data_IF_411202157843
#
_entry.id   IF_411202157843
#
_cell.length_a   1.000
_cell.length_b   1.000
_cell.length_c   1.000
_cell.angle_alpha   90.00
_cell.angle_beta   90.00
_cell.angle_gamma   90.00
#
_symmetry.space_group_name_H-M   'P 1'
#
loop_
_entity.id
_entity.type
_entity.pdbx_description
1 polymer ?
#
# COMPACT_ATOMS: atom_id res chain seq x y z
N UNK A 1 13.76 13.11 -17.11
CA UNK A 1 13.29 11.77 -17.03
C UNK A 1 11.96 12.08 -16.90
N UNK A 2 11.22 11.32 -17.91
CA UNK A 2 9.56 10.98 -17.43
C UNK A 2 9.71 10.25 -16.36
N UNK A 3 9.15 11.06 -15.20
CA UNK A 3 7.90 10.52 -14.18
C UNK A 3 8.51 9.38 -13.65
N UNK A 4 9.75 9.48 -12.49
CA UNK A 4 9.83 8.31 -11.74
C UNK A 4 8.87 8.66 -10.21
N UNK A 5 8.05 9.28 -10.20
CA UNK A 5 7.10 10.06 -9.19
C UNK A 5 5.48 9.67 -9.18
N UNK A 6 4.95 9.14 -10.65
CA UNK A 6 3.33 8.73 -10.42
C UNK A 6 4.09 6.78 -10.15
N UNK A 7 3.07 6.66 -9.09
CA UNK A 7 2.34 5.91 -8.52
C UNK A 7 0.92 5.90 -10.08
N UNK A 8 0.83 4.97 -10.81
CA UNK A 8 -0.11 5.02 -11.65
C UNK A 8 -1.83 5.10 -10.62
N UNK A 9 -1.87 6.05 -9.56
CA UNK A 9 -3.14 6.14 -8.64
C UNK A 9 -4.47 6.26 -9.34
N UNK A 10 -4.40 6.58 -10.48
CA UNK A 10 -5.52 6.87 -11.36
C UNK A 10 -6.20 5.84 -11.90
N UNK A 11 -4.89 4.74 -12.71
CA UNK A 11 -5.67 3.36 -12.68
C UNK A 11 -5.94 2.24 -11.69
N UNK A 12 -5.50 2.66 -10.16
CA UNK A 12 -5.82 1.80 -8.85
C UNK A 12 -7.46 2.68 -8.40
N UNK A 13 -7.14 3.70 -8.62
CA UNK A 13 -8.47 4.99 -8.40
C UNK A 13 -9.88 3.84 -9.61
N UNK A 14 -9.17 4.32 -10.88
CA UNK A 14 -10.31 3.77 -11.68
C UNK A 14 -11.07 2.24 -11.90
N UNK A 15 -9.86 1.30 -11.40
CA UNK A 15 -10.28 -0.02 -11.14
C UNK A 15 -10.97 -0.10 -9.36
N UNK A 16 -11.14 0.80 -8.29
CA UNK A 16 -11.44 1.00 -7.56
C UNK A 16 -13.17 1.30 -7.98
N UNK A 17 -13.30 2.28 -8.46
CA UNK A 17 -14.36 2.99 -8.81
C UNK A 17 -15.23 2.07 -9.55
N UNK A 18 -14.67 1.30 -10.13
CA UNK A 18 -15.88 0.46 -11.41
C UNK A 18 -15.80 -0.99 -10.29
N UNK A 19 -15.29 -1.27 -9.16
CA UNK A 19 -15.61 -2.67 -8.63
C UNK A 19 -16.47 -2.76 -7.31
N UNK A 20 -16.37 -3.86 -7.10
CA UNK A 20 -17.80 -4.08 -5.53
C UNK A 20 -17.32 -3.77 -4.54
N UNK A 21 -15.81 -3.25 -4.77
CA UNK A 21 -15.07 -3.14 -3.21
C UNK A 21 -14.39 -1.39 -3.61
N UNK A 22 -14.97 -0.70 -3.65
CA UNK A 22 -14.75 1.29 -4.25
C UNK A 22 -13.46 1.88 -3.36
N UNK A 23 -13.95 1.31 -1.39
CA UNK A 23 -12.98 2.02 -0.67
C UNK A 23 -10.99 1.90 -0.46
N UNK A 24 -10.78 3.32 -0.76
CA UNK A 24 -9.54 2.74 -0.23
C UNK A 24 -8.62 3.08 1.30
N UNK A 25 -8.42 2.48 2.05
CA UNK A 25 -7.03 3.09 3.18
C UNK A 25 -6.32 3.68 2.64
N UNK A 26 -6.20 4.28 2.67
CA UNK A 26 -4.46 5.31 2.53
C UNK A 26 -3.62 5.66 3.52
N UNK A 27 -2.39 5.23 3.96
CA UNK A 27 -1.66 5.21 5.07
C UNK A 27 -0.27 6.21 4.73
N UNK A 28 0.00 7.26 4.94
CA UNK A 28 1.38 7.57 4.92
C UNK A 28 2.10 7.43 6.21
N UNK A 29 3.52 7.20 5.95
CA UNK A 29 4.47 7.23 6.75
C UNK A 29 5.66 7.81 6.55
N UNK A 30 6.56 8.16 7.24
CA UNK A 30 7.84 9.02 7.15
C UNK A 30 8.77 7.83 6.38
N UNK A 31 9.00 7.15 6.57
CA UNK A 31 9.95 5.58 5.81
C UNK A 31 9.37 4.16 6.22
N UNK A 32 10.23 3.18 5.35
CA UNK A 32 10.07 1.63 6.01
C UNK A 32 11.15 1.14 6.85
N UNK A 33 11.01 0.60 7.96
CA UNK A 33 11.80 0.30 8.70
C UNK A 33 12.24 1.18 10.31
N UNK A 34 10.95 2.04 9.83
CA UNK A 34 11.28 3.56 10.64
C UNK A 34 10.26 2.78 11.89
N UNK A 35 10.52 3.29 13.28
CA UNK A 35 10.55 2.40 14.22
C UNK A 35 8.76 2.07 14.47
N UNK A 36 7.80 3.54 15.11
CA UNK A 36 6.58 3.18 14.94
C UNK A 36 5.79 2.66 13.85
N UNK A 37 6.33 3.39 12.79
CA UNK A 37 5.44 3.03 11.45
C UNK A 37 5.74 1.36 11.38
N UNK A 38 7.06 0.79 11.15
CA UNK A 38 6.59 -0.65 10.94
C UNK A 38 6.87 -1.84 12.03
N UNK A 39 6.27 -1.10 13.18
CA UNK A 39 6.47 -1.92 14.04
C UNK A 39 4.77 -2.16 14.75
N UNK A 40 4.55 -1.11 14.40
CA UNK A 40 3.04 -0.46 15.19
C UNK A 40 2.24 -0.60 13.91
N UNK A 41 2.19 0.46 13.53
CA UNK A 41 0.98 1.00 12.21
C UNK A 41 0.60 -0.28 11.37
N UNK A 42 1.73 0.01 10.07
CA UNK A 42 1.33 -1.35 9.66
C UNK A 42 1.10 -2.78 9.73
N UNK A 43 1.64 -3.61 10.45
CA UNK A 43 1.12 -4.56 10.93
C UNK A 43 -0.69 -4.69 11.74
N UNK A 44 -1.18 -3.90 12.09
CA UNK A 44 -2.46 -3.55 12.11
C UNK A 44 -3.53 -3.63 11.25
N UNK A 45 -2.92 -2.80 10.32
CA UNK A 45 -3.90 -2.81 8.61
C UNK A 45 -3.82 -3.98 7.87
N UNK A 46 -2.62 -4.68 8.34
CA UNK A 46 -2.04 -6.57 7.84
C UNK A 46 -3.08 -7.03 8.69
N UNK A 47 -3.13 -7.02 10.09
CA UNK A 47 -4.37 -8.02 10.64
C UNK A 47 -6.00 -7.80 10.14
N UNK A 48 -6.25 -6.25 10.46
CA UNK A 48 -7.42 -6.65 9.95
C UNK A 48 -7.57 -6.27 8.66
N UNK A 49 -7.21 -6.96 7.62
CA UNK A 49 -7.51 -7.03 6.00
C UNK A 49 -8.63 -8.10 5.76
N UNK A 50 -9.65 -8.69 6.64
CA UNK A 50 -10.51 -9.23 6.23
C UNK A 50 -11.37 -8.74 6.76
N UNK A 51 -11.42 -7.98 7.90
CA UNK A 51 -12.39 -6.91 8.54
C UNK A 51 -12.45 -5.44 7.43
N UNK A 52 -11.13 -4.85 7.11
CA UNK A 52 -10.99 -4.30 6.05
C UNK A 52 -12.38 -4.89 4.47
N UNK A 53 -11.74 -5.85 4.27
CA UNK A 53 -12.49 -6.71 3.24
C UNK A 53 -13.56 -6.40 3.26
N UNK A 54 -14.43 -6.61 4.20
CA UNK A 54 -15.77 -7.01 4.71
C UNK A 54 -16.57 -5.72 4.80
N UNK A 55 -16.04 -4.51 4.89
CA UNK A 55 -16.22 -3.16 4.80
C UNK A 55 -15.97 -2.37 3.57
N UNK A 56 -16.19 -3.33 2.29
CA UNK A 56 -15.98 -3.21 1.45
C UNK A 56 -14.27 -2.09 0.69
N UNK A 57 -13.72 -2.04 1.65
CA UNK A 57 -12.36 -2.09 1.21
C UNK A 57 -11.44 -2.56 -0.07
N UNK A 58 -11.33 -2.48 -1.13
CA UNK A 58 -10.63 -2.83 -2.31
C UNK A 58 -9.06 -2.51 -2.11
N UNK A 59 -8.35 -1.29 -1.37
CA UNK A 59 -7.15 -1.84 -1.36
C UNK A 59 -6.75 -0.97 0.21
N UNK A 60 -5.32 -1.05 0.65
CA UNK A 60 -4.61 -0.76 1.33
C UNK A 60 -3.56 -0.18 0.79
N UNK A 61 -3.21 0.93 0.99
CA UNK A 61 -1.89 1.68 0.02
C UNK A 61 -1.48 2.25 1.44
N UNK A 62 0.20 1.67 1.47
CA UNK A 62 1.07 2.34 2.34
C UNK A 62 2.13 3.42 1.49
N UNK A 63 2.42 4.79 1.63
CA UNK A 63 3.15 5.97 1.08
C UNK A 63 3.80 5.93 1.67
N UNK A 64 5.17 6.17 1.45
CA UNK A 64 6.85 6.69 2.31
C UNK A 64 7.51 7.35 1.13
N UNK A 65 8.49 8.03 1.94
CA UNK A 65 9.31 8.62 0.96
C UNK A 65 10.70 7.85 0.51
N UNK A 66 10.23 6.74 0.95
CA UNK A 66 11.47 5.37 -0.14
C UNK A 66 10.72 5.45 -1.30
N UNK A 67 12.08 4.94 -2.32
CA UNK A 67 11.59 4.42 -3.58
C UNK A 67 11.05 3.03 -3.59
N UNK A 68 10.58 2.98 -4.70
CA UNK A 68 9.87 1.71 -5.24
C UNK A 68 10.12 0.35 -4.86
N UNK A 69 11.66 0.36 -5.08
CA UNK A 69 12.31 -1.06 -4.61
C UNK A 69 12.73 -1.06 -3.26
N UNK A 70 12.87 0.14 -2.24
CA UNK A 70 12.67 -0.22 -0.90
C UNK A 70 11.67 -0.25 -0.28
N UNK A 71 10.27 0.13 -0.59
CA UNK A 71 8.66 -0.16 -0.22
C UNK A 71 8.81 -1.32 -0.78
N UNK A 72 9.04 -2.45 -1.68
CA UNK A 72 8.72 -3.19 -2.22
C UNK A 72 9.78 -4.21 -1.40
N UNK A 73 10.71 -4.09 -1.25
CA UNK A 73 11.85 -4.77 -0.50
C UNK A 73 11.18 -4.87 1.55
N UNK A 74 10.92 -4.04 1.57
CA UNK A 74 10.02 -3.54 3.00
C UNK A 74 8.96 -4.61 3.11
N UNK A 75 7.77 -4.28 2.10
CA UNK A 75 7.03 -5.21 1.93
C UNK A 75 6.96 -6.75 1.78
N UNK A 76 7.74 -7.52 1.23
CA UNK A 76 8.23 -8.35 0.95
C UNK A 76 8.59 -9.17 2.50
N UNK A 77 9.56 -8.50 2.90
CA UNK A 77 10.57 -9.33 3.66
C UNK A 77 9.73 -9.18 5.00
N UNK A 78 9.44 -7.86 5.49
CA UNK A 78 9.30 -7.82 6.94
C UNK A 78 7.46 -7.60 7.06
N UNK A 79 6.62 -7.60 6.12
CA UNK A 79 5.60 -7.15 6.26
C UNK A 79 4.40 -8.20 5.72
N UNK A 80 5.58 -9.07 5.40
CA UNK A 80 4.83 -10.45 4.95
C UNK A 80 4.19 -10.34 3.74
N UNK A 81 4.14 -8.56 2.85
CA UNK A 81 3.09 -8.32 1.48
C UNK A 81 3.10 -9.66 0.64
N UNK A 82 2.24 -10.62 0.12
CA UNK A 82 2.68 -10.94 -1.42
C UNK A 82 1.89 -10.87 -2.10
N UNK A 83 0.74 -9.73 -1.98
CA UNK A 83 0.38 -9.33 -3.19
C UNK A 83 1.11 -8.02 -4.03
N UNK A 84 1.44 -8.14 -5.34
CA UNK A 84 2.08 -7.14 -6.18
C UNK A 84 2.47 -5.69 -5.98
N UNK A 85 3.18 -5.20 -4.72
CA UNK A 85 3.56 -4.05 -5.28
C UNK A 85 4.15 -3.71 -6.54
N UNK A 86 3.42 -3.35 -7.09
CA UNK A 86 3.57 -3.47 -8.79
C UNK A 86 3.55 -1.34 -8.79
N UNK A 87 5.10 -1.00 -8.29
CA UNK A 87 5.61 0.13 -9.20
C UNK A 87 5.43 -0.25 -10.56
N UNK A 88 4.85 0.07 -11.80
CA UNK A 88 5.15 0.20 -12.67
C UNK A 88 6.31 0.99 -13.41
N UNK A 89 6.97 0.92 -13.79
CA UNK A 89 8.05 2.01 -13.88
C UNK A 89 7.63 3.28 -14.29
#
# INVERSE_FOLDING_TARGET
MPDAHHIEIDDVLTKLATSDSPKLVFASFPGAWTPTCAEAHAPGFLKDLEQLKAKKVGAVIFLAFNDAFVMNAWGRFDQGVREEVRQHP
#
